data_IF_566402850163
#
_entry.id   IF_566402850163
#
_cell.length_a   1.000
_cell.length_b   1.000
_cell.length_c   1.000
_cell.angle_alpha   90.00
_cell.angle_beta   90.00
_cell.angle_gamma   90.00
#
_symmetry.space_group_name_H-M   'P 1'
#
loop_
_entity.id
_entity.type
_entity.pdbx_description
1 polymer ?
#
# COMPACT_ATOMS: atom_id res chain seq x y z
N UNK A 1 0.70 -8.76 20.02
CA UNK A 1 1.59 -8.21 18.28
C UNK A 1 1.62 -6.67 19.23
N UNK A 2 0.80 -6.12 20.16
CA UNK A 2 0.68 -4.80 20.31
C UNK A 2 2.39 -4.51 21.45
N UNK A 3 2.46 -5.54 22.14
CA UNK A 3 3.41 -5.50 23.12
C UNK A 3 5.04 -5.70 22.21
N UNK A 4 5.20 -6.42 21.01
CA UNK A 4 6.49 -6.30 19.93
C UNK A 4 6.64 -4.82 19.65
N UNK A 5 5.42 -4.24 18.96
CA UNK A 5 5.64 -2.90 18.51
C UNK A 5 6.00 -1.75 19.37
N UNK A 6 5.41 -1.78 20.81
CA UNK A 6 6.30 -1.04 21.90
C UNK A 6 7.14 -1.08 22.06
N UNK A 7 7.74 -2.77 21.83
CA UNK A 7 9.25 -3.00 22.29
C UNK A 7 10.28 -2.42 21.53
N UNK A 8 9.91 -2.71 20.01
CA UNK A 8 10.61 -2.01 18.63
C UNK A 8 10.96 -0.64 18.82
N UNK A 9 9.57 0.16 19.05
CA UNK A 9 9.39 1.64 19.42
C UNK A 9 10.74 2.15 20.06
N UNK A 10 11.15 1.59 21.05
CA UNK A 10 12.32 1.95 21.59
C UNK A 10 13.72 2.06 21.18
N UNK A 11 13.88 1.23 19.90
CA UNK A 11 15.14 1.33 19.00
C UNK A 11 15.09 1.62 18.25
N UNK A 12 14.19 1.98 17.64
CA UNK A 12 13.40 2.60 16.12
C UNK A 12 12.92 3.76 15.78
N UNK A 13 12.47 4.38 15.15
CA UNK A 13 11.09 5.84 14.91
C UNK A 13 10.46 4.50 14.27
N UNK A 14 9.20 4.47 14.25
CA UNK A 14 8.10 3.36 13.93
C UNK A 14 6.64 4.38 13.64
N UNK A 15 6.30 4.30 12.55
CA UNK A 15 5.38 4.78 11.96
C UNK A 15 4.27 3.77 11.80
N UNK A 16 2.83 3.86 12.09
CA UNK A 16 1.53 2.65 11.93
C UNK A 16 0.79 3.51 11.61
N UNK A 17 0.22 2.68 10.82
CA UNK A 17 -2.04 3.07 10.18
C UNK A 17 -2.62 2.25 11.40
N UNK A 18 -4.02 3.29 11.23
CA UNK A 18 -5.45 2.94 11.72
C UNK A 18 -6.23 3.42 10.73
N UNK A 19 -6.95 2.66 10.89
CA UNK A 19 -8.64 2.79 10.05
C UNK A 19 -9.86 2.56 10.79
N UNK A 20 -9.40 2.74 12.39
CA UNK A 20 -11.00 2.31 13.16
C UNK A 20 -10.61 2.73 14.72
N UNK A 21 -11.17 3.45 15.31
CA UNK A 21 -11.24 3.82 16.76
C UNK A 21 -10.88 2.91 17.43
N UNK A 22 -11.46 1.53 17.32
CA UNK A 22 -10.75 0.08 18.08
C UNK A 22 -9.47 -0.23 17.47
N UNK A 23 -8.68 -0.24 16.60
CA UNK A 23 -7.42 0.39 16.44
C UNK A 23 -6.37 1.39 17.04
N UNK A 24 -6.76 2.40 17.15
CA UNK A 24 -6.54 3.65 18.04
C UNK A 24 -6.79 3.28 19.53
N UNK A 25 -7.48 3.10 20.12
CA UNK A 25 -7.91 2.90 21.60
C UNK A 25 -6.30 1.43 22.13
N UNK A 26 -6.46 0.57 21.19
CA UNK A 26 -5.55 -0.30 21.38
C UNK A 26 -3.74 -0.11 21.53
N UNK A 27 -3.80 1.11 20.44
CA UNK A 27 -2.47 1.60 20.38
C UNK A 27 -2.51 2.98 21.38
N UNK A 28 -3.14 3.68 21.76
CA UNK A 28 -3.34 4.46 23.11
C UNK A 28 -2.75 3.89 24.22
N UNK A 29 -3.89 2.81 24.30
CA UNK A 29 -3.24 2.16 25.91
C UNK A 29 -1.93 1.17 26.43
N UNK A 30 -1.60 1.14 24.81
CA UNK A 30 0.13 0.43 25.12
C UNK A 30 1.03 1.61 24.94
N UNK A 31 0.68 2.69 24.46
CA UNK A 31 2.00 4.30 24.54
C UNK A 31 1.54 5.29 25.13
N UNK A 32 0.34 5.23 26.03
CA UNK A 32 0.14 5.96 27.21
C UNK A 32 1.63 6.54 28.01
N UNK A 33 1.64 5.25 28.15
CA UNK A 33 2.97 5.71 29.46
C UNK A 33 5.00 5.98 28.87
N UNK A 34 4.49 5.97 27.02
CA UNK A 34 5.73 5.66 26.30
C UNK A 34 7.00 7.17 26.57
N UNK A 35 7.92 7.20 26.20
CA UNK A 35 8.86 8.17 26.33
C UNK A 35 8.71 9.14 25.15
N UNK A 36 7.84 8.78 24.20
CA UNK A 36 7.69 9.53 23.14
C UNK A 36 6.29 8.75 22.46
N UNK A 37 5.71 9.73 21.62
CA UNK A 37 4.40 9.49 20.36
C UNK A 37 4.51 8.40 19.43
N UNK A 38 3.48 7.15 19.60
CA UNK A 38 3.87 6.81 18.30
C UNK A 38 3.00 7.60 17.21
N UNK A 39 3.82 7.76 16.00
CA UNK A 39 3.04 8.14 14.81
C UNK A 39 1.97 7.56 14.26
N UNK A 40 0.97 7.75 13.87
CA UNK A 40 -0.06 7.19 12.92
C UNK A 40 -0.70 7.81 12.09
N UNK A 41 -0.57 6.80 11.07
CA UNK A 41 -1.29 7.80 9.89
C UNK A 41 -2.90 6.75 9.70
N UNK A 42 -3.53 7.77 8.78
CA UNK A 42 -4.82 7.68 8.61
C UNK A 42 -5.03 6.57 7.71
N UNK A 43 -5.28 5.21 7.74
CA UNK A 43 -5.49 4.56 6.41
C UNK A 43 -6.75 4.68 5.41
N UNK A 44 -6.41 4.98 4.59
CA UNK A 44 -7.60 5.36 2.98
C UNK A 44 -8.06 4.86 2.51
N UNK A 45 -9.61 4.45 2.23
CA UNK A 45 -9.36 3.35 0.78
C UNK A 45 -10.19 4.62 0.03
N UNK A 46 -9.13 4.69 -1.14
CA UNK A 46 -9.44 5.36 -2.12
C UNK A 46 -10.00 4.92 -3.53
N UNK A 47 -10.37 3.71 -3.14
CA UNK A 47 -11.05 2.83 -4.21
C UNK A 47 -10.42 1.33 -4.53
N UNK A 48 -9.66 0.71 -3.37
CA UNK A 48 -9.13 -0.22 -3.49
C UNK A 48 -10.15 -1.65 -3.20
N UNK A 49 -10.94 -0.97 -2.12
CA UNK A 49 -11.67 -2.05 -1.54
C UNK A 49 -11.56 -3.12 -0.59
N UNK A 50 -10.13 -2.51 0.06
CA UNK A 50 -9.39 -3.96 0.63
C UNK A 50 -9.69 -2.73 2.48
N UNK A 51 -8.81 -2.00 2.92
CA UNK A 51 -8.82 -1.16 4.12
C UNK A 51 -9.03 -0.04 4.09
N UNK A 52 -9.54 0.61 4.95
CA UNK A 52 -9.36 2.20 5.16
C UNK A 52 -10.47 3.25 5.19
N UNK A 53 -10.81 4.30 5.90
CA UNK A 53 -11.57 4.92 5.86
C UNK A 53 -12.36 5.34 4.45
N UNK A 54 -13.39 5.76 4.32
CA UNK A 54 -14.04 5.47 2.71
C UNK A 54 -14.50 6.96 2.79
N UNK A 55 -14.61 7.60 3.62
CA UNK A 55 -14.11 9.33 3.26
C UNK A 55 -13.66 10.39 3.85
N UNK A 56 -13.23 11.69 3.36
CA UNK A 56 -12.60 12.47 4.41
C UNK A 56 -12.88 13.11 5.35
N UNK A 57 -14.00 13.09 5.27
CA UNK A 57 -14.52 13.23 7.15
C UNK A 57 -14.37 12.50 7.68
N UNK A 58 -14.59 10.52 7.12
CA UNK A 58 -14.17 10.10 8.26
C UNK A 58 -12.71 9.71 8.48
N UNK A 59 -12.03 10.73 7.87
CA UNK A 59 -10.40 10.62 7.75
C UNK A 59 -10.16 11.82 9.26
N UNK A 60 -10.96 13.10 8.83
CA UNK A 60 -10.77 14.11 9.91
C UNK A 60 -11.41 13.44 11.12
N UNK A 61 -12.48 12.87 11.39
CA UNK A 61 -12.85 12.11 12.55
C UNK A 61 -11.59 10.85 13.34
N UNK A 62 -11.41 10.31 12.37
CA UNK A 62 -10.30 9.26 13.09
C UNK A 62 -8.68 10.21 13.10
N UNK A 63 -8.62 11.25 12.71
CA UNK A 63 -7.65 12.05 12.77
C UNK A 63 -7.32 12.61 14.61
N UNK A 64 -8.50 13.28 14.43
CA UNK A 64 -8.92 13.75 15.61
C UNK A 64 -9.02 13.40 17.05
N UNK A 65 -9.45 11.63 16.70
CA UNK A 65 -9.28 10.74 17.72
C UNK A 65 -8.11 10.22 18.03
N UNK A 66 -7.18 10.42 16.69
CA UNK A 66 -5.72 9.86 17.18
C UNK A 66 -4.85 11.16 17.91
N UNK A 67 -5.33 12.55 17.62
CA UNK A 67 -4.57 13.78 18.02
C UNK A 67 -5.12 13.53 19.48
N UNK A 68 -6.33 13.36 19.99
CA UNK A 68 -6.93 13.14 21.27
C UNK A 68 -6.24 12.18 22.32
N UNK A 69 -5.57 11.49 21.67
CA UNK A 69 -5.26 10.04 22.30
C UNK A 69 -4.14 9.97 23.17
N UNK A 70 -4.09 9.54 24.41
CA UNK A 70 -2.46 9.59 24.63
C UNK A 70 -1.73 8.45 24.04
N UNK A 71 -0.13 9.32 24.23
CA UNK A 71 0.71 8.31 23.42
C UNK A 71 0.77 7.84 22.22
N UNK A 72 -0.62 8.87 21.45
CA UNK A 72 -0.08 8.81 19.87
C UNK A 72 -0.05 10.20 19.56
N UNK A 73 0.45 10.24 18.16
CA UNK A 73 0.71 11.81 17.17
C UNK A 73 -0.17 12.05 16.00
N UNK A 74 -1.18 12.32 15.31
CA UNK A 74 -1.47 12.21 13.65
C UNK A 74 -0.45 12.52 13.04
N UNK A 75 0.37 11.71 12.36
CA UNK A 75 1.42 11.85 11.11
C UNK A 75 0.53 12.02 9.55
N UNK A 76 -0.25 12.00 9.68
CA UNK A 76 -0.82 11.94 8.22
C UNK A 76 -2.19 10.92 7.85
N UNK A 77 -2.00 10.19 6.29
CA UNK A 77 -2.14 9.91 5.32
C UNK A 77 -1.99 8.89 4.85
N UNK A 78 -2.66 7.77 4.58
CA UNK A 78 -2.01 6.60 3.59
C UNK A 78 -3.09 5.97 2.99
N UNK A 79 -2.67 5.74 1.83
CA UNK A 79 -3.39 5.23 0.73
C UNK A 79 -2.64 4.28 -0.11
N UNK A 80 -3.32 2.94 -0.20
CA UNK A 80 -2.89 1.82 -1.26
C UNK A 80 -4.10 2.01 -2.57
N UNK A 81 -4.02 2.73 -3.83
CA UNK A 81 -5.13 2.80 -4.62
C UNK A 81 -5.45 1.70 -5.77
N UNK A 82 -6.55 1.69 -6.06
CA UNK A 82 -6.14 0.82 -6.99
C UNK A 82 -5.61 1.56 -8.47
N UNK A 83 -5.20 0.19 -9.06
CA UNK A 83 -4.43 0.69 -10.24
C UNK A 83 -5.50 0.96 -11.43
N UNK A 84 -4.33 2.28 -12.08
CA UNK A 84 -5.12 2.89 -13.01
C UNK A 84 -6.20 4.02 -12.84
N UNK A 85 -6.20 4.40 -11.09
CA UNK A 85 -7.20 5.31 -10.85
C UNK A 85 -6.52 6.48 -10.25
N UNK A 86 -5.12 6.87 -10.93
CA UNK A 86 -4.51 7.88 -10.50
C UNK A 86 -5.53 9.50 -10.09
N UNK A 87 -6.47 9.88 -11.55
CA UNK A 87 -7.46 10.72 -10.60
C UNK A 87 -8.01 11.07 -9.55
N UNK A 88 -8.99 9.79 -9.80
CA UNK A 88 -10.04 9.68 -8.49
C UNK A 88 -9.33 9.65 -6.94
N UNK A 89 -8.25 9.32 -7.24
CA UNK A 89 -6.97 8.82 -5.59
C UNK A 89 -6.54 10.48 -5.66
N UNK A 90 -5.81 10.72 -6.30
CA UNK A 90 -5.63 12.51 -6.10
C UNK A 90 -6.46 13.21 -5.84
N UNK A 91 -7.85 12.96 -6.58
CA UNK A 91 -8.78 14.10 -5.58
C UNK A 91 -9.49 13.66 -4.30
N UNK A 92 -9.42 12.80 -4.31
CA UNK A 92 -9.88 12.22 -2.92
C UNK A 92 -8.64 12.80 -1.80
N UNK A 93 -7.29 12.48 -2.10
CA UNK A 93 -6.38 13.00 -0.89
C UNK A 93 -6.04 14.18 -0.83
N UNK A 94 -6.39 14.88 -2.18
CA UNK A 94 -7.02 16.72 -2.21
C UNK A 94 -7.37 17.11 -0.83
N UNK A 95 -8.74 16.57 -1.49
CA UNK A 95 -10.45 16.40 -0.18
C UNK A 95 -10.08 16.54 0.84
N UNK A 96 -8.96 15.12 1.26
CA UNK A 96 -8.95 15.22 2.51
C UNK A 96 -7.97 15.89 3.29
N UNK A 97 -6.75 16.08 3.01
CA UNK A 97 -5.91 17.15 3.02
C UNK A 97 -6.20 18.58 3.10
N UNK A 98 -7.34 19.45 2.77
CA UNK A 98 -7.98 20.46 2.72
C UNK A 98 -8.97 20.36 3.84
N UNK A 99 -10.01 18.98 4.35
CA UNK A 99 -10.43 19.05 5.31
C UNK A 99 -9.90 18.82 6.47
N UNK A 100 -8.27 18.29 6.65
CA UNK A 100 -7.77 18.49 7.99
C UNK A 100 -6.89 19.81 8.19
N UNK A 101 -6.49 19.89 7.19
CA UNK A 101 -6.15 21.92 7.08
C UNK A 101 -7.44 22.57 7.89
N UNK A 102 -8.42 22.28 7.24
CA UNK A 102 -9.67 23.23 8.26
C UNK A 102 -9.79 22.76 9.36
N UNK A 103 -9.69 21.66 9.62
CA UNK A 103 -9.58 21.18 11.09
C UNK A 103 -8.28 21.39 12.43
N UNK A 104 -7.47 22.15 11.20
CA UNK A 104 -6.03 22.52 12.25
C UNK A 104 -5.31 21.56 12.62
N UNK A 105 -5.40 20.58 11.80
CA UNK A 105 -4.62 18.90 11.99
C UNK A 105 -3.86 19.27 10.29
N UNK A 106 -2.71 19.91 10.06
CA UNK A 106 -2.67 19.32 8.35
C UNK A 106 -1.57 18.01 8.38
N UNK A 107 -1.81 16.98 7.48
CA UNK A 107 -0.91 15.68 7.36
C UNK A 107 0.70 16.47 7.31
N UNK A 108 1.33 16.13 7.90
CA UNK A 108 3.07 15.91 7.35
C UNK A 108 3.09 14.69 6.36
N UNK A 109 2.46 13.65 6.28
CA UNK A 109 2.78 12.56 5.63
C UNK A 109 1.46 12.61 4.87
N UNK A 110 1.88 12.41 3.43
CA UNK A 110 0.26 11.95 2.85
C UNK A 110 0.73 10.62 1.75
N UNK A 111 1.21 9.18 2.45
CA UNK A 111 1.83 8.32 1.87
C UNK A 111 0.84 7.53 0.74
N UNK A 112 1.48 7.75 -0.38
CA UNK A 112 0.62 6.99 -1.38
C UNK A 112 0.97 5.87 -2.44
N UNK A 113 0.38 4.95 -3.05
CA UNK A 113 1.06 4.91 -4.08
C UNK A 113 1.02 2.91 -3.99
N UNK A 114 1.48 2.50 -5.29
CA UNK A 114 2.09 1.20 -5.32
C UNK A 114 2.94 1.39 -6.52
N UNK A 115 3.60 0.64 -7.31
CA UNK A 115 4.19 -0.36 -8.50
C UNK A 115 3.54 0.39 -10.04
N UNK A 116 1.99 -0.32 -9.70
CA UNK A 116 1.09 0.02 -11.36
C UNK A 116 0.76 1.44 -12.06
N UNK A 117 0.88 2.43 -11.05
CA UNK A 117 1.35 3.86 -11.49
C UNK A 117 2.01 4.54 -11.06
N UNK A 118 3.22 3.96 -11.09
CA UNK A 118 4.57 4.92 -10.50
C UNK A 118 4.93 5.55 -11.59
N UNK A 119 4.60 5.55 -12.80
CA UNK A 119 5.17 6.83 -13.73
C UNK A 119 3.71 8.03 -13.69
N UNK A 120 3.11 7.70 -12.73
CA UNK A 120 2.09 8.46 -12.84
C UNK A 120 1.90 9.19 -11.37
N UNK A 121 3.02 8.81 -10.53
CA UNK A 121 2.92 8.96 -9.16
C UNK A 121 2.68 10.83 -9.08
N UNK A 122 3.96 11.43 -9.63
CA UNK A 122 3.95 13.13 -10.16
C UNK A 122 2.04 13.50 -9.89
N UNK A 123 1.53 13.08 -10.42
CA UNK A 123 -0.23 13.89 -10.82
C UNK A 123 -1.03 13.54 -9.44
N UNK A 124 -0.16 13.26 -8.06
CA UNK A 124 -0.85 13.12 -7.34
C UNK A 124 -0.39 13.93 -6.19
N UNK A 125 -0.53 14.88 -6.57
CA UNK A 125 0.14 16.01 -6.05
C UNK A 125 -0.03 16.69 -4.76
N UNK A 126 -0.84 15.95 -4.36
CA UNK A 126 -0.93 15.78 -2.82
C UNK A 126 0.26 15.27 -1.42
N UNK A 127 0.39 14.31 -2.46
CA UNK A 127 1.50 13.18 -1.92
C UNK A 127 2.67 13.54 -1.57
N UNK A 128 3.00 13.04 -0.44
CA UNK A 128 4.41 13.76 -0.05
C UNK A 128 5.46 12.66 -0.13
N UNK A 129 4.90 11.25 -0.14
CA UNK A 129 5.82 9.94 -0.54
C UNK A 129 5.06 9.13 -1.66
N UNK A 130 6.22 8.13 -1.99
CA UNK A 130 5.52 7.26 -3.00
C UNK A 130 6.23 5.80 -2.61
N UNK A 131 5.37 4.72 -2.42
CA UNK A 131 5.49 3.43 -1.68
C UNK A 131 5.76 2.22 -2.84
N UNK A 132 6.27 2.73 -4.24
CA UNK A 132 6.61 1.46 -5.15
C UNK A 132 7.22 0.11 -4.47
N UNK A 133 6.89 -0.68 -4.30
CA UNK A 133 7.57 -1.61 -4.14
C UNK A 133 7.94 -2.94 -5.57
N UNK A 134 7.26 -3.70 -6.36
CA UNK A 134 7.20 -5.11 -6.82
C UNK A 134 8.43 -4.33 -8.27
N UNK A 135 8.23 -3.18 -8.47
CA UNK A 135 9.28 -2.68 -9.55
C UNK A 135 10.90 -3.09 -9.50
N UNK A 136 11.18 -3.93 -7.85
CA UNK A 136 12.93 -4.01 -8.14
C UNK A 136 12.75 -5.44 -8.65
N UNK A 137 11.79 -6.52 -8.87
CA UNK A 137 11.61 -7.64 -9.43
C UNK A 137 11.08 -7.66 -10.61
N UNK A 138 10.08 -6.88 -10.75
CA UNK A 138 8.89 -6.56 -11.63
C UNK A 138 8.03 -8.20 -11.52
N UNK A 139 7.07 -8.19 -13.05
CA UNK A 139 6.26 -9.08 -13.01
C UNK A 139 5.39 -9.06 -13.96
N UNK A 140 5.01 -10.09 -14.68
CA UNK A 140 3.93 -9.95 -15.86
C UNK A 140 2.76 -8.62 -15.30
N UNK A 141 2.59 -8.98 -14.61
CA UNK A 141 1.00 -7.98 -14.21
C UNK A 141 1.62 -6.19 -14.34
N UNK A 142 2.59 -5.90 -13.50
CA UNK A 142 3.53 -4.92 -14.37
C UNK A 142 3.67 -4.53 -15.67
N UNK A 143 4.46 -5.38 -16.36
CA UNK A 143 4.42 -5.48 -17.76
C UNK A 143 2.97 -5.28 -18.17
N UNK A 144 2.12 -5.92 -17.77
CA UNK A 144 0.81 -5.74 -18.76
C UNK A 144 0.00 -4.61 -18.00
N UNK A 145 0.57 -3.44 -17.76
CA UNK A 145 0.48 -2.36 -17.31
C UNK A 145 1.49 -0.67 -17.28
N UNK A 146 2.34 -1.72 -18.61
CA UNK A 146 3.03 -0.77 -19.23
C UNK A 146 4.11 0.04 -18.28
N UNK A 147 4.42 -0.77 -16.99
CA UNK A 147 5.39 -0.20 -16.19
C UNK A 147 6.61 -0.61 -17.06
N UNK A 148 7.07 -1.54 -17.47
CA UNK A 148 8.23 -1.88 -17.70
C UNK A 148 8.12 -3.05 -18.67
N UNK A 149 9.37 -3.33 -19.66
CA UNK A 149 9.11 -4.85 -20.33
C UNK A 149 9.54 -6.47 -19.59
N UNK A 150 9.48 -7.43 -19.95
CA UNK A 150 9.70 -8.58 -19.99
C UNK A 150 10.92 -8.61 -19.59
N UNK A 151 12.12 -8.07 -20.14
CA UNK A 151 13.64 -7.87 -19.98
C UNK A 151 13.74 -7.22 -18.38
N UNK A 152 12.87 -6.49 -18.02
CA UNK A 152 13.13 -6.19 -16.59
C UNK A 152 12.66 -7.63 -15.35
N UNK A 153 12.08 -8.54 -15.68
CA UNK A 153 11.60 -9.24 -14.81
C UNK A 153 13.21 -9.30 -14.31
N UNK A 154 12.70 -9.66 -13.26
CA UNK A 154 14.45 -10.14 -12.48
C UNK A 154 14.18 -11.76 -12.26
N UNK A 155 12.77 -12.12 -12.28
CA UNK A 155 12.83 -13.95 -11.69
C UNK A 155 12.39 -14.20 -13.31
N UNK A 156 13.01 -15.48 -13.40
CA UNK A 156 12.90 -16.32 -14.21
C UNK A 156 12.79 -17.72 -13.80
N UNK A 157 12.27 -18.74 -14.81
CA UNK A 157 11.66 -20.18 -14.37
C UNK A 157 12.52 -21.11 -15.15
N UNK A 158 13.86 -21.53 -15.10
CA UNK A 158 14.50 -22.45 -15.81
C UNK A 158 13.72 -23.79 -16.43
N UNK A 159 13.21 -24.16 -17.31
CA UNK A 159 11.98 -25.41 -17.81
C UNK A 159 12.69 -26.14 -18.96
N UNK A 160 12.95 -27.26 -18.83
CA UNK A 160 12.91 -28.45 -19.80
C UNK A 160 11.77 -28.60 -20.56
N UNK A 161 11.66 -28.82 -21.75
CA UNK A 161 10.79 -29.68 -22.70
C UNK A 161 11.10 -30.86 -22.84
N UNK A 162 10.28 -31.59 -21.89
CA UNK A 162 10.25 -32.97 -21.95
C UNK A 162 9.60 -33.96 -22.92
N UNK A 163 8.61 -33.67 -23.68
CA UNK A 163 7.87 -33.85 -24.52
C UNK A 163 7.32 -33.21 -25.94
N UNK A 164 7.17 -33.14 -26.62
CA UNK A 164 6.83 -32.44 -28.14
C UNK A 164 5.83 -33.08 -29.19
N UNK A 165 4.33 -33.26 -28.14
CA UNK A 165 3.50 -34.65 -29.33
C UNK A 165 2.82 -33.68 -30.53
N UNK A 166 2.95 -32.65 -30.53
CA UNK A 166 2.31 -32.31 -32.02
C UNK A 166 3.35 -31.06 -32.57
N UNK A 167 3.08 -30.41 -33.54
CA UNK A 167 4.19 -29.14 -34.06
C UNK A 167 3.51 -28.28 -32.80
N UNK A 168 2.53 -27.69 -32.46
CA UNK A 168 1.82 -27.08 -31.93
C UNK A 168 1.95 -26.88 -30.39
N UNK A 169 2.67 -27.94 -29.61
CA UNK A 169 2.32 -28.30 -28.30
C UNK A 169 3.88 -29.03 -27.74
N UNK A 170 4.36 -28.35 -26.85
CA UNK A 170 5.27 -28.82 -25.79
C UNK A 170 5.09 -28.69 -24.62
N UNK A 171 5.17 -29.61 -23.87
CA UNK A 171 5.42 -30.25 -22.85
C UNK A 171 6.86 -29.73 -21.54
N UNK A 172 6.70 -29.35 -20.97
CA UNK A 172 7.61 -28.61 -19.96
C UNK A 172 7.32 -29.31 -18.21
N UNK A 173 8.87 -29.27 -17.26
CA UNK A 173 8.82 -29.61 -16.38
C UNK A 173 8.05 -28.50 -15.01
N UNK A 174 8.36 -27.61 -15.94
CA UNK A 174 7.68 -26.21 -15.21
C UNK A 174 6.17 -26.01 -14.93
N UNK A 175 5.21 -26.46 -13.92
CA UNK A 175 3.85 -26.70 -13.87
C UNK A 175 3.58 -25.58 -12.64
N UNK A 176 2.27 -26.02 -12.12
CA UNK A 176 1.45 -25.09 -10.93
C UNK A 176 2.09 -25.27 -9.22
N UNK A 177 2.94 -26.07 -9.76
CA UNK A 177 4.36 -26.24 -8.40
C UNK A 177 5.38 -25.48 -8.47
N UNK A 178 5.76 -25.10 -9.56
CA UNK A 178 7.23 -24.00 -9.94
C UNK A 178 6.51 -23.03 -10.02
N UNK A 179 5.44 -22.70 -11.03
CA UNK A 179 4.77 -21.43 -11.33
C UNK A 179 3.66 -20.98 -9.97
N UNK A 180 3.38 -19.89 -9.92
CA UNK A 180 2.05 -19.23 -9.07
C UNK A 180 0.99 -19.63 -9.70
N UNK A 181 -0.26 -19.63 -8.58
CA UNK A 181 -1.50 -20.22 -9.38
C UNK A 181 -2.50 -18.67 -9.14
N UNK A 182 -1.69 -17.67 -8.49
CA UNK A 182 -2.37 -16.20 -8.61
C UNK A 182 -2.04 -15.39 -9.54
N UNK A 183 -3.05 -15.69 -10.92
CA UNK A 183 -2.68 -15.24 -11.84
C UNK A 183 -3.11 -13.89 -11.82
N UNK A 184 -3.52 -12.69 -10.85
CA UNK A 184 -3.85 -11.57 -11.14
C UNK A 184 -5.12 -11.05 -11.73
N UNK A 185 -5.92 -12.06 -12.32
CA UNK A 185 -6.85 -12.22 -13.22
C UNK A 185 -6.20 -12.09 -14.77
N UNK A 186 -4.82 -12.42 -14.60
CA UNK A 186 -4.82 -12.64 -16.01
C UNK A 186 -4.57 -14.13 -16.95
N UNK A 187 -4.76 -14.25 -18.13
CA UNK A 187 -4.87 -15.76 -18.80
C UNK A 187 -3.28 -16.40 -18.43
N UNK A 188 -3.29 -17.82 -18.32
CA UNK A 188 -2.08 -18.63 -18.23
C UNK A 188 -1.12 -18.20 -16.87
N UNK A 189 0.16 -18.76 -16.92
CA UNK A 189 1.12 -18.71 -15.80
C UNK A 189 2.28 -18.11 -16.19
N UNK A 190 2.49 -17.36 -17.77
CA UNK A 190 3.94 -17.21 -18.61
C UNK A 190 3.56 -16.79 -19.72
N UNK A 191 5.09 -16.68 -20.35
CA UNK A 191 5.12 -15.96 -21.19
C UNK A 191 6.59 -16.92 -21.65
#
# INVERSE_FOLDING_TARGET
KLARLRALSERVHITVTADSAETVAGLSVTFADAVGPLTVLVECDTGMGRCGVQSPADAVTLAQLIAASPGLEFGGLMTYPAAGQVAANAAWLAAARDALNAAGLPPAIISNGGTPDIWRAHEVTAATEHRPGTYIYMDRFQVSRDVGGFDDCALTVLATVVSRPTANRAIIDAGSKALTSDTLGMTGFGL
#
